data_IF_887941553219
#
_entry.id   IF_887941553219
#
_cell.length_a   1.000
_cell.length_b   1.000
_cell.length_c   1.000
_cell.angle_alpha   90.00
_cell.angle_beta   90.00
_cell.angle_gamma   90.00
#
_symmetry.space_group_name_H-M   'P 1'
#
loop_
_entity.id
_entity.type
_entity.pdbx_description
1 polymer ?
#
# COMPACT_ATOMS: atom_id res chain seq x y z
N UNK A 1 6.41 -9.01 7.89
CA UNK A 1 5.28 -8.10 7.19
C UNK A 1 5.80 -6.98 6.19
N UNK A 2 5.28 -6.77 5.14
CA UNK A 2 5.83 -5.53 4.29
C UNK A 2 3.87 -4.46 3.82
N UNK A 3 4.67 -3.72 3.90
CA UNK A 3 3.31 -2.37 3.99
C UNK A 3 4.02 -1.61 2.58
N UNK A 4 2.90 -0.57 1.75
CA UNK A 4 3.23 0.41 0.70
C UNK A 4 2.85 1.51 1.52
N UNK A 5 3.21 2.66 1.86
CA UNK A 5 2.86 3.84 2.27
C UNK A 5 2.72 4.71 1.12
N UNK A 6 1.55 5.67 0.80
CA UNK A 6 1.81 7.41 0.00
C UNK A 6 1.26 8.38 0.52
N UNK A 7 2.22 9.23 0.72
CA UNK A 7 1.81 10.66 1.48
C UNK A 7 2.01 11.87 0.13
N UNK A 8 1.47 12.60 0.85
CA UNK A 8 1.64 14.16 0.17
C UNK A 8 2.88 14.50 0.66
N UNK A 9 4.25 15.25 -0.13
CA UNK A 9 5.71 15.81 0.64
C UNK A 9 5.19 17.38 0.43
N UNK A 10 4.67 18.21 0.81
CA UNK A 10 4.68 20.02 1.15
C UNK A 10 4.25 20.45 0.03
N UNK A 11 4.64 20.11 -1.28
CA UNK A 11 4.51 20.53 -2.48
C UNK A 11 3.22 19.63 -4.15
N UNK A 12 2.61 18.95 -3.06
CA UNK A 12 1.77 18.30 -3.98
C UNK A 12 2.20 16.77 -4.55
N UNK A 13 2.99 16.76 -4.18
CA UNK A 13 4.03 15.57 -5.48
C UNK A 13 3.89 14.14 -4.18
N UNK A 14 3.72 13.37 -4.56
CA UNK A 14 3.49 12.14 -4.06
C UNK A 14 4.60 11.47 -4.05
N UNK A 15 5.14 10.63 -2.44
CA UNK A 15 6.08 9.81 -2.28
C UNK A 15 5.48 8.47 -1.83
N UNK A 16 6.53 7.34 -1.76
CA UNK A 16 6.31 6.29 -2.15
C UNK A 16 7.02 5.50 -0.86
N UNK A 17 6.73 4.74 0.19
CA UNK A 17 7.81 4.02 1.26
C UNK A 17 7.22 2.37 1.07
N UNK A 18 8.29 1.52 0.96
CA UNK A 18 7.68 1.01 1.57
C UNK A 18 9.04 0.17 2.71
N UNK A 19 7.33 -0.52 3.68
CA UNK A 19 8.09 -0.60 4.83
C UNK A 19 8.55 -1.96 5.02
N UNK A 20 9.45 -2.13 5.90
CA UNK A 20 9.58 -4.18 5.84
C UNK A 20 9.66 -4.03 7.38
N UNK A 21 9.09 -4.97 8.18
CA UNK A 21 8.68 -4.72 9.46
C UNK A 21 8.68 -6.51 10.00
N UNK A 22 8.97 -6.68 11.19
CA UNK A 22 9.74 -8.08 11.71
C UNK A 22 9.28 -7.76 13.65
N UNK A 23 8.77 -9.07 13.88
CA UNK A 23 8.78 -8.63 16.02
C UNK A 23 9.69 -9.75 16.14
N UNK A 24 10.68 -8.89 17.18
CA UNK A 24 11.58 -10.27 17.41
C UNK A 24 11.49 -9.69 19.43
N UNK A 25 12.08 -10.74 20.05
CA UNK A 25 12.47 -10.55 21.40
C UNK A 25 14.14 -9.62 20.85
N UNK A 26 14.10 -8.63 21.97
CA UNK A 26 14.83 -7.64 22.34
C UNK A 26 16.26 -7.95 22.06
N UNK A 27 16.91 -9.19 22.33
CA UNK A 27 18.11 -10.08 22.65
C UNK A 27 18.46 -9.98 20.88
N UNK A 28 17.62 -10.52 19.90
CA UNK A 28 17.61 -10.63 18.56
C UNK A 28 17.42 -9.55 17.98
N UNK A 29 17.50 -8.17 18.37
CA UNK A 29 17.53 -6.86 17.45
C UNK A 29 18.65 -7.11 16.31
N UNK A 30 19.96 -6.90 16.33
CA UNK A 30 20.49 -7.22 15.57
C UNK A 30 20.41 -7.87 14.29
N UNK A 31 20.12 -9.41 14.68
CA UNK A 31 19.84 -10.44 13.46
C UNK A 31 19.06 -9.95 13.03
N UNK A 32 18.15 -9.91 13.83
CA UNK A 32 16.65 -9.48 13.12
C UNK A 32 16.35 -8.74 11.92
N UNK A 33 17.56 -7.83 12.45
CA UNK A 33 18.08 -6.68 11.30
C UNK A 33 18.54 -6.82 10.46
N UNK A 34 19.80 -7.74 10.55
CA UNK A 34 20.82 -8.19 9.01
C UNK A 34 19.79 -9.14 8.22
N UNK A 35 19.01 -10.17 9.03
CA UNK A 35 17.88 -10.76 8.11
C UNK A 35 16.69 -9.98 7.08
N UNK A 36 16.23 -8.62 7.61
CA UNK A 36 15.63 -8.13 7.20
C UNK A 36 16.47 -7.07 5.61
N UNK A 37 17.68 -6.77 6.10
CA UNK A 37 19.12 -6.45 4.54
C UNK A 37 19.26 -7.76 3.80
N UNK A 38 19.37 -8.81 4.59
CA UNK A 38 19.80 -9.73 3.76
C UNK A 38 18.50 -9.97 2.83
N UNK A 39 17.37 -9.98 2.85
CA UNK A 39 15.81 -9.71 2.31
C UNK A 39 15.73 -9.24 1.29
N UNK A 40 16.14 -7.88 1.84
CA UNK A 40 16.13 -6.87 0.51
C UNK A 40 17.36 -6.70 -0.01
N UNK A 41 17.98 -7.08 0.60
CA UNK A 41 19.52 -7.24 -0.53
C UNK A 41 19.90 -8.77 -1.57
N UNK A 42 19.13 -9.64 -1.44
CA UNK A 42 19.68 -10.37 -1.82
C UNK A 42 18.83 -11.65 -2.29
N UNK A 43 16.99 -10.98 -2.36
CA UNK A 43 16.19 -11.62 -2.43
C UNK A 43 16.12 -11.65 -4.39
N UNK A 44 16.22 -12.91 -4.66
CA UNK A 44 16.28 -13.52 -6.19
C UNK A 44 14.58 -13.21 -6.92
N UNK A 45 14.45 -12.98 -7.76
CA UNK A 45 13.53 -13.49 -8.63
C UNK A 45 13.29 -13.93 -9.93
N UNK A 46 14.31 -15.09 -9.47
CA UNK A 46 14.74 -16.09 -10.42
C UNK A 46 13.42 -17.03 -10.50
N UNK A 47 12.81 -17.59 -9.84
CA UNK A 47 11.83 -19.23 -9.59
C UNK A 47 10.30 -18.68 -10.17
N UNK A 48 10.12 -18.28 -11.37
CA UNK A 48 8.89 -17.98 -12.01
C UNK A 48 8.01 -18.85 -11.91
N UNK A 49 7.76 -20.43 -11.57
CA UNK A 49 7.20 -21.15 -10.83
C UNK A 49 6.57 -20.76 -9.62
N UNK A 50 7.59 -20.30 -8.77
CA UNK A 50 7.51 -20.20 -7.36
C UNK A 50 6.40 -18.76 -7.12
N UNK A 51 6.95 -17.62 -7.94
CA UNK A 51 6.41 -16.25 -8.19
C UNK A 51 4.72 -16.55 -8.91
N UNK A 52 4.63 -17.17 -9.96
CA UNK A 52 3.55 -17.44 -10.39
C UNK A 52 2.51 -18.20 -9.15
N UNK A 53 2.64 -19.37 -8.69
CA UNK A 53 2.24 -19.53 -7.50
C UNK A 53 1.62 -18.14 -6.38
N UNK A 54 2.90 -17.86 -5.67
CA UNK A 54 2.24 -17.02 -5.23
C UNK A 54 1.74 -15.50 -5.24
N UNK A 55 1.64 -15.42 -6.74
CA UNK A 55 0.97 -14.42 -7.16
C UNK A 55 -0.81 -14.97 -7.67
N UNK A 56 -0.87 -16.03 -7.52
CA UNK A 56 -2.37 -16.47 -7.98
C UNK A 56 -2.90 -17.02 -6.60
N UNK A 57 -2.13 -17.32 -5.34
CA UNK A 57 -2.51 -17.02 -4.33
C UNK A 57 -3.02 -15.43 -3.45
N UNK A 58 -2.44 -14.70 -3.80
CA UNK A 58 -2.25 -13.44 -3.30
C UNK A 58 -3.83 -12.83 -4.23
N UNK A 59 -3.97 -13.32 -5.61
CA UNK A 59 -5.22 -13.14 -6.18
C UNK A 59 -6.26 -13.45 -5.64
N UNK A 60 -6.54 -15.08 -5.38
CA UNK A 60 -7.34 -15.61 -4.46
C UNK A 60 -7.65 -14.50 -3.47
N UNK A 61 -7.16 -14.39 -2.61
CA UNK A 61 -6.70 -13.37 -1.32
C UNK A 61 -7.49 -12.16 -1.32
N UNK A 62 -6.97 -11.57 -2.81
CA UNK A 62 -7.47 -10.18 -2.80
C UNK A 62 -8.93 -10.01 -2.97
N UNK A 63 -9.49 -11.45 -3.68
CA UNK A 63 -10.78 -11.64 -4.31
C UNK A 63 -12.06 -11.67 -2.78
N UNK A 64 -10.89 -12.43 -2.04
CA UNK A 64 -11.90 -12.70 -0.99
C UNK A 64 -11.85 -11.48 -0.38
N UNK A 65 -11.14 -10.59 -0.31
CA UNK A 65 -10.72 -9.37 0.25
C UNK A 65 -12.28 -8.30 -0.23
N UNK A 66 -12.21 -8.20 -1.24
CA UNK A 66 -13.59 -7.61 -2.10
C UNK A 66 -14.66 -8.19 -1.58
N UNK A 67 -14.83 -9.49 -1.48
CA UNK A 67 -15.96 -9.53 -0.83
C UNK A 67 -16.61 -9.20 0.28
N UNK A 68 -15.13 -9.55 1.53
CA UNK A 68 -15.46 -9.33 2.87
C UNK A 68 -15.27 -7.89 3.38
N UNK A 69 -14.73 -7.33 2.54
CA UNK A 69 -14.18 -5.60 2.45
C UNK A 69 -15.50 -4.42 1.13
N UNK A 70 -16.38 -4.76 0.97
CA UNK A 70 -16.37 -4.69 -0.12
C UNK A 70 -16.66 -3.13 0.22
N UNK A 71 -17.13 -2.61 0.90
CA UNK A 71 -17.25 -0.87 0.98
C UNK A 71 -16.28 -0.21 1.12
N UNK A 72 -14.89 -0.89 1.72
CA UNK A 72 -14.06 -0.12 1.65
C UNK A 72 -13.33 -0.31 0.00
N UNK A 73 -13.68 -1.11 -0.65
CA UNK A 73 -13.24 -1.50 -2.31
C UNK A 73 -14.21 0.04 -3.05
N UNK A 74 -15.54 0.13 -2.60
CA UNK A 74 -16.48 0.99 -3.18
C UNK A 74 -15.83 2.68 -2.72
N UNK A 75 -15.68 2.68 -1.61
CA UNK A 75 -15.41 3.58 -0.84
C UNK A 75 -13.88 4.40 -1.68
N UNK A 76 -12.97 3.75 -1.87
CA UNK A 76 -11.56 3.50 -2.63
C UNK A 76 -11.91 4.03 -3.82
N UNK A 77 -12.44 3.62 -4.96
CA UNK A 77 -12.96 3.42 -5.82
C UNK A 77 -13.69 4.74 -6.13
N UNK A 78 -14.52 5.46 -5.20
CA UNK A 78 -15.59 6.77 -4.99
C UNK A 78 -14.54 7.84 -5.01
N UNK A 79 -13.72 7.40 -3.86
CA UNK A 79 -12.35 8.66 -3.71
C UNK A 79 -11.61 8.87 -4.86
N UNK A 80 -11.16 7.82 -5.48
CA UNK A 80 -9.78 7.83 -6.42
C UNK A 80 -10.00 9.25 -7.05
N UNK A 81 -11.36 9.69 -7.77
CA UNK A 81 -11.18 11.05 -8.53
C UNK A 81 -11.55 12.26 -7.99
N UNK A 82 -11.51 12.09 -7.06
CA UNK A 82 -10.94 13.49 -6.22
C UNK A 82 -9.47 14.38 -5.89
N UNK A 83 -9.03 13.06 -5.54
CA UNK A 83 -7.46 13.32 -5.22
C UNK A 83 -6.57 12.52 -6.00
N UNK A 84 -5.28 12.68 -6.27
CA UNK A 84 -3.53 12.23 -7.36
C UNK A 84 -3.72 11.21 -5.99
N UNK A 85 -3.46 11.07 -5.01
CA UNK A 85 -3.22 10.40 -3.92
C UNK A 85 -3.81 9.24 -3.76
N UNK A 86 -5.06 9.59 -3.49
CA UNK A 86 -6.51 8.20 -3.71
C UNK A 86 -6.68 7.69 -4.86
N UNK A 87 -6.32 8.42 -5.78
CA UNK A 87 -6.18 7.82 -7.58
C UNK A 87 -4.95 6.95 -7.51
N UNK A 88 -3.88 7.09 -6.74
CA UNK A 88 -2.45 6.37 -6.32
C UNK A 88 -3.05 5.06 -5.51
N UNK A 89 -3.73 5.07 -4.34
CA UNK A 89 -3.88 4.07 -3.69
C UNK A 89 -5.19 3.11 -4.46
N UNK A 90 -6.12 3.52 -5.49
CA UNK A 90 -6.96 3.11 -5.49
C UNK A 90 -6.21 1.80 -6.86
N UNK A 91 -5.34 2.51 -7.16
CA UNK A 91 -4.50 1.83 -8.61
C UNK A 91 -4.02 0.75 -7.85
N UNK A 92 -3.32 0.55 -6.37
CA UNK A 92 -2.31 -0.58 -6.50
C UNK A 92 -3.14 -1.20 -5.44
N UNK A 93 -4.23 -0.62 -4.31
CA UNK A 93 -4.41 -1.42 -3.51
C UNK A 93 -6.36 -1.84 -3.90
N UNK A 94 -6.89 -0.94 -4.69
CA UNK A 94 -8.56 -0.80 -5.34
C UNK A 94 -8.96 -1.83 -6.20
N UNK A 95 -9.76 -1.86 -6.54
CA UNK A 95 -10.32 -2.85 -7.64
C UNK A 95 -9.28 -2.84 -9.12
N UNK A 96 -8.78 -1.35 -9.21
CA UNK A 96 -7.98 -1.52 -10.68
C UNK A 96 -6.43 -2.09 -10.84
N UNK A 97 -6.73 -2.67 -9.53
CA UNK A 97 -5.28 -3.51 -9.47
C UNK A 97 -5.43 -4.72 -9.78
N UNK A 98 -6.57 -5.11 -10.11
CA UNK A 98 -7.10 -6.74 -10.62
C UNK A 98 -6.59 -6.84 -11.86
N UNK A 99 -5.91 -5.94 -12.87
CA UNK A 99 -5.58 -5.82 -13.84
C UNK A 99 -4.17 -6.84 -13.81
N UNK A 100 -3.42 -6.15 -13.17
CA UNK A 100 -2.11 -6.63 -12.72
C UNK A 100 -1.74 -8.34 -12.31
N UNK A 101 -3.19 -8.83 -11.78
CA UNK A 101 -3.13 -10.29 -11.87
C UNK A 101 -3.39 -11.27 -13.30
N UNK A 102 -3.88 -10.62 -13.80
CA UNK A 102 -4.41 -10.75 -14.97
C UNK A 102 -3.30 -12.13 -16.14
N UNK A 103 -1.90 -11.28 -15.97
CA UNK A 103 -0.87 -12.53 -16.42
C UNK A 103 -0.82 -13.77 -15.89
N UNK A 104 -0.69 -13.50 -14.84
CA UNK A 104 -0.55 -14.75 -13.92
C UNK A 104 -1.60 -15.80 -13.92
N UNK A 105 -2.85 -15.28 -13.43
CA UNK A 105 -3.97 -16.34 -13.50
C UNK A 105 -3.68 -17.02 -15.18
N UNK A 106 -3.99 -16.14 -16.20
CA UNK A 106 -4.08 -16.35 -17.63
C UNK A 106 -2.93 -17.62 -18.38
N UNK A 107 -2.42 -17.38 -17.47
CA UNK A 107 -0.80 -18.29 -18.15
C UNK A 107 -0.23 -17.75 -19.30
N UNK A 108 -0.09 -16.42 -19.32
CA UNK A 108 0.53 -16.11 -20.31
C UNK A 108 2.15 -15.46 -20.45
N UNK A 109 3.03 -16.91 -20.69
CA UNK A 109 4.01 -17.24 -20.34
C UNK A 109 4.90 -15.98 -20.63
N UNK A 110 5.12 -15.21 -21.56
CA UNK A 110 5.81 -14.11 -22.14
C UNK A 110 4.82 -12.59 -21.19
N UNK A 111 4.13 -12.92 -21.04
CA UNK A 111 3.88 -11.41 -20.18
C UNK A 111 4.15 -11.45 -18.80
N UNK A 112 4.22 -12.75 -18.42
CA UNK A 112 4.73 -13.08 -17.05
C UNK A 112 6.59 -12.63 -16.76
N UNK A 113 7.30 -13.11 -17.73
CA UNK A 113 7.98 -12.68 -17.84
C UNK A 113 8.89 -11.22 -17.77
N UNK A 114 8.06 -10.47 -18.76
CA UNK A 114 8.46 -9.22 -18.54
C UNK A 114 8.04 -8.57 -17.40
N UNK A 115 6.66 -9.03 -16.60
CA UNK A 115 6.42 -8.86 -15.77
C UNK A 115 7.52 -8.96 -14.14
N UNK A 116 8.17 -10.12 -14.22
CA UNK A 116 9.17 -10.59 -13.29
C UNK A 116 10.42 -9.44 -13.54
N UNK A 117 11.03 -9.45 -15.22
CA UNK A 117 11.74 -8.38 -15.48
C UNK A 117 11.80 -6.75 -14.38
N UNK A 118 10.44 -6.38 -14.55
CA UNK A 118 9.86 -5.39 -13.71
C UNK A 118 9.95 -5.29 -12.87
N UNK A 119 9.56 -6.47 -11.89
CA UNK A 119 9.78 -6.68 -10.75
C UNK A 119 11.50 -6.35 -9.96
N UNK A 120 12.20 -6.78 -10.79
CA UNK A 120 13.27 -7.53 -10.05
C UNK A 120 14.00 -5.63 -10.69
N UNK A 121 13.48 -5.01 -11.70
CA UNK A 121 14.09 -3.52 -12.12
C UNK A 121 13.84 -2.91 -10.50
N UNK A 122 12.73 -2.96 -10.12
CA UNK A 122 12.02 -2.14 -9.12
C UNK A 122 12.49 -2.68 -8.00
N UNK A 123 12.89 -3.16 -7.68
CA UNK A 123 13.70 -4.17 -6.58
C UNK A 123 15.18 -3.70 -6.26
N UNK A 124 15.84 -3.72 -7.67
CA UNK A 124 17.16 -3.21 -7.70
C UNK A 124 17.42 -1.40 -7.44
N UNK A 125 15.97 -0.86 -7.97
CA UNK A 125 15.83 0.40 -7.67
C UNK A 125 15.63 0.92 -5.74
N UNK A 126 14.81 0.16 -5.57
CA UNK A 126 14.32 0.01 -3.98
C UNK A 126 15.89 -0.07 -3.15
N UNK A 127 16.51 -0.95 -3.56
CA UNK A 127 17.74 -1.24 -2.96
C UNK A 127 18.75 0.38 -2.83
N UNK A 128 18.69 0.89 -3.67
CA UNK A 128 19.98 2.14 -3.92
C UNK A 128 18.94 3.27 -3.33
N UNK A 129 17.63 3.38 -2.65
CA UNK A 129 17.22 4.64 -2.00
C UNK A 129 17.72 4.38 -0.46
N UNK A 130 17.14 5.52 -0.16
CA UNK A 130 17.50 5.85 1.18
C UNK A 130 16.95 4.95 2.65
N UNK A 131 17.25 4.67 3.10
CA UNK A 131 16.87 3.52 4.22
C UNK A 131 16.80 4.38 5.74
N UNK A 132 15.30 4.27 6.45
CA UNK A 132 15.42 4.44 7.91
C UNK A 132 15.02 3.22 8.76
N UNK A 133 15.18 3.22 9.58
CA UNK A 133 15.46 2.26 10.33
C UNK A 133 14.81 2.47 11.96
N UNK A 134 13.76 2.15 12.40
CA UNK A 134 12.79 2.44 13.62
C UNK A 134 13.02 1.43 14.12
N UNK A 135 13.20 1.43 15.70
CA UNK A 135 12.94 0.59 16.67
C UNK A 135 12.05 1.09 17.96
N UNK A 136 10.90 0.02 18.38
CA UNK A 136 10.20 0.37 19.33
C UNK A 136 10.48 -0.86 19.77
N UNK A 137 11.10 -0.40 21.26
CA UNK A 137 11.12 -1.61 22.13
C UNK A 137 10.97 -0.80 23.57
N UNK A 138 10.60 -1.58 24.75
CA UNK A 138 10.33 -1.26 26.06
C UNK A 138 11.50 -1.70 26.48
N UNK A 139 12.63 -1.76 26.69
CA UNK A 139 14.20 -2.33 26.64
C UNK A 139 15.00 -1.51 25.94
N UNK A 140 16.09 -0.18 26.02
CA UNK A 140 17.19 0.18 25.28
C UNK A 140 18.19 -1.04 24.42
N UNK A 141 18.14 -1.04 23.56
CA UNK A 141 19.22 -1.03 22.93
C UNK A 141 20.52 -0.91 23.28
N UNK A 142 22.07 -2.03 23.40
CA UNK A 142 23.15 -1.43 24.12
C UNK A 142 23.88 -0.37 23.08
N UNK A 143 24.76 0.13 23.54
CA UNK A 143 25.52 0.99 22.55
C UNK A 143 26.64 0.20 20.90
N UNK A 144 26.81 -1.23 21.75
CA UNK A 144 27.21 -2.58 20.72
C UNK A 144 26.10 -2.76 19.53
N UNK A 145 24.73 -3.12 19.92
CA UNK A 145 23.96 -3.45 19.66
C UNK A 145 23.33 -2.30 18.26
N UNK A 146 23.18 -0.53 18.68
CA UNK A 146 23.09 0.38 18.00
C UNK A 146 24.61 0.52 16.92
N UNK A 147 25.33 0.64 17.15
CA UNK A 147 26.86 0.46 16.47
C UNK A 147 26.72 -0.30 15.32
N UNK A 148 26.16 -2.05 15.60
CA UNK A 148 26.37 -2.74 14.28
C UNK A 148 24.95 -2.66 13.50
N UNK A 149 24.22 -2.24 14.22
CA UNK A 149 23.33 -2.01 13.39
C UNK A 149 23.45 -0.52 12.25
N UNK A 150 24.25 0.59 12.72
CA UNK A 150 24.73 1.44 11.81
C UNK A 150 25.58 0.96 10.74
N UNK A 151 26.32 0.45 11.48
CA UNK A 151 27.57 -0.56 10.10
C UNK A 151 26.59 -1.55 9.29
N UNK A 152 25.47 -1.52 9.23
CA UNK A 152 24.49 -2.20 7.85
C UNK A 152 24.56 -1.15 6.81
N UNK A 153 24.93 -0.30 6.53
CA UNK A 153 25.50 0.53 4.96
C UNK A 153 24.21 1.01 4.72
N UNK A 154 23.24 2.07 5.16
CA UNK A 154 22.35 2.66 4.75
C UNK A 154 23.07 3.37 4.04
N UNK A 155 22.27 3.41 2.55
CA UNK A 155 22.59 4.29 1.52
C UNK A 155 21.80 5.68 1.73
N UNK A 156 22.28 6.43 1.53
CA UNK A 156 22.02 7.87 1.66
C UNK A 156 21.37 8.40 0.43
N UNK A 157 20.97 7.70 -0.68
CA UNK A 157 20.65 9.11 -2.09
C UNK A 157 19.26 8.42 -2.28
N UNK A 158 18.77 8.99 -2.96
CA UNK A 158 17.23 9.02 -3.59
C UNK A 158 15.83 9.77 -3.09
N UNK A 159 16.20 10.88 -3.82
CA UNK A 159 14.27 11.26 -3.20
C UNK A 159 13.51 11.05 -4.20
N UNK A 160 12.96 10.44 -4.98
CA UNK A 160 12.04 10.15 -6.12
C UNK A 160 10.84 10.10 -5.85
N UNK A 161 10.29 11.62 -6.54
CA UNK A 161 8.93 12.04 -6.76
C UNK A 161 8.34 11.28 -8.00
N UNK A 162 7.22 10.64 -7.20
CA UNK A 162 6.43 9.85 -8.50
C UNK A 162 5.41 10.88 -8.99
N UNK A 163 5.95 11.13 -10.53
CA UNK A 163 4.83 11.96 -10.97
C UNK A 163 3.91 11.75 -11.99
N UNK A 164 2.76 11.34 -11.66
CA UNK A 164 1.82 10.76 -11.86
C UNK A 164 0.58 11.47 -13.12
N UNK A 165 0.15 11.50 -13.72
CA UNK A 165 -0.93 11.85 -14.90
C UNK A 165 -2.36 11.66 -13.96
N UNK A 166 -3.13 12.49 -13.48
CA UNK A 166 -4.06 12.67 -12.40
C UNK A 166 -5.34 13.16 -13.32
N UNK A 167 -6.32 12.57 -13.86
CA UNK A 167 -7.36 13.48 -14.19
C UNK A 167 -8.69 13.11 -13.32
N UNK A 168 -9.60 14.30 -12.95
CA UNK A 168 -10.57 14.14 -12.49
C UNK A 168 -11.39 13.66 -13.52
N UNK A 169 -11.49 12.21 -13.71
CA UNK A 169 -12.63 11.82 -14.38
C UNK A 169 -13.64 11.14 -13.46
N UNK A 170 -15.24 12.00 -13.13
CA UNK A 170 -16.28 10.81 -12.88
C UNK A 170 -16.73 9.92 -13.76
N UNK A 171 -16.45 8.83 -13.04
CA UNK A 171 -16.53 7.86 -14.13
C UNK A 171 -17.77 6.66 -12.76
N UNK A 172 -18.87 6.24 -13.44
CA UNK A 172 -19.69 5.68 -12.22
C UNK A 172 -18.67 3.49 -12.36
N UNK A 173 -18.67 3.37 -11.74
CA UNK A 173 -17.52 1.68 -11.93
C UNK A 173 -18.59 1.13 -11.25
N UNK A 174 -19.25 -0.12 -11.89
CA UNK A 174 -19.69 -1.40 -10.86
C UNK A 174 -19.36 -2.67 -11.10
N UNK A 175 -19.12 -2.86 -10.32
CA UNK A 175 -18.47 -4.61 -10.11
C UNK A 175 -19.16 -5.40 -9.99
N UNK A 176 -20.05 -6.54 -10.40
CA UNK A 176 -19.95 -7.56 -10.36
C UNK A 176 -19.49 -8.74 -9.14
N UNK A 177 -20.37 -8.80 -8.01
CA UNK A 177 -19.35 -9.84 -7.25
C UNK A 177 -20.35 -10.86 -6.63
N UNK A 178 -19.60 -11.84 -6.29
CA UNK A 178 -21.00 -12.80 -5.42
C UNK A 178 -20.83 -13.09 -4.09
N UNK A 179 -21.80 -11.95 -3.82
CA UNK A 179 -21.98 -11.49 -2.55
C UNK A 179 -23.81 -11.80 -2.02
N UNK A 180 -24.51 -11.15 -0.93
CA UNK A 180 -25.69 -11.10 -0.72
C UNK A 180 -26.23 -9.87 0.13
N UNK A 181 -24.74 -9.30 -0.20
CA UNK A 181 -25.24 -7.97 0.31
C UNK A 181 -24.74 -6.73 -1.19
N UNK A 182 -24.90 -5.50 -1.26
CA UNK A 182 -24.33 -4.60 -2.06
C UNK A 182 -24.45 -3.50 -1.41
N UNK A 183 -22.52 -3.49 -2.33
CA UNK A 183 -21.78 -2.41 -1.43
C UNK A 183 -21.96 -0.90 -2.72
N UNK A 184 -22.24 0.52 -2.35
CA UNK A 184 -22.41 1.88 -2.81
C UNK A 184 -21.49 2.73 -1.74
N UNK A 185 -20.96 3.40 -2.52
CA UNK A 185 -19.95 4.46 -1.58
C UNK A 185 -20.21 5.86 -2.57
N UNK A 186 -20.31 6.93 -1.65
CA UNK A 186 -20.34 8.28 -2.67
C UNK A 186 -19.14 9.08 -2.07
N UNK A 187 -18.23 9.73 -2.60
CA UNK A 187 -17.87 10.73 -1.99
C UNK A 187 -18.04 11.94 -2.26
N UNK A 188 -17.39 13.25 -1.61
CA UNK A 188 -17.35 14.85 -1.85
C UNK A 188 -16.16 14.74 -1.69
N UNK A 189 -15.95 16.06 -2.72
CA UNK A 189 -14.64 17.44 -1.57
C UNK A 189 -14.85 17.93 -0.54
N UNK A 190 -14.18 18.38 0.22
CA UNK A 190 -13.86 18.49 1.82
C UNK A 190 -12.83 19.41 1.80
N UNK A 191 -13.08 20.63 2.99
CA UNK A 191 -11.71 21.25 3.41
C UNK A 191 -10.42 19.89 3.39
N UNK A 192 -9.28 20.48 3.42
CA UNK A 192 -8.06 20.46 3.80
C UNK A 192 -8.20 19.94 5.65
N UNK A 193 -7.42 19.01 5.79
CA UNK A 193 -7.14 18.79 6.96
C UNK A 193 -6.89 19.78 7.77
N UNK A 194 -5.96 20.56 7.91
CA UNK A 194 -5.75 21.89 8.39
C UNK A 194 -6.33 23.12 8.46
N UNK A 195 -7.53 22.88 7.63
CA UNK A 195 -8.37 24.24 7.49
C UNK A 195 -8.98 24.45 8.67
N UNK A 196 -9.67 25.74 8.82
CA UNK A 196 -9.98 26.08 10.13
C UNK A 196 -11.89 25.03 10.36
N UNK A 197 -12.28 25.19 9.05
CA UNK A 197 -13.65 23.95 8.49
C UNK A 197 -13.06 22.71 9.16
N UNK A 198 -12.36 22.00 8.86
CA UNK A 198 -11.95 20.42 9.08
C UNK A 198 -12.99 19.54 10.65
N UNK A 199 -12.69 20.82 11.87
CA UNK A 199 -13.10 19.82 12.64
C UNK A 199 -14.81 20.02 12.74
N UNK A 200 -15.51 21.37 11.92
CA UNK A 200 -16.70 21.10 12.10
C UNK A 200 -17.07 19.95 11.01
N UNK A 201 -16.54 19.54 10.01
CA UNK A 201 -16.64 18.84 9.11
C UNK A 201 -16.81 17.03 9.65
N UNK A 202 -15.67 17.05 10.68
CA UNK A 202 -15.53 15.53 11.49
C UNK A 202 -16.82 15.40 12.08
N UNK A 203 -17.38 16.62 13.18
CA UNK A 203 -18.66 16.47 13.66
C UNK A 203 -19.52 16.23 12.65
N UNK A 204 -19.90 16.91 11.90
CA UNK A 204 -20.69 16.38 10.96
C UNK A 204 -20.75 15.12 10.30
N UNK A 205 -19.57 14.38 10.05
CA UNK A 205 -19.89 13.02 9.46
C UNK A 205 -20.09 12.25 10.60
N UNK A 206 -19.72 12.93 12.08
CA UNK A 206 -20.02 11.53 13.09
C UNK A 206 -21.72 11.69 13.08
N UNK A 207 -22.47 12.77 13.57
CA UNK A 207 -23.91 12.99 13.53
C UNK A 207 -24.56 12.80 12.14
N UNK A 208 -24.06 12.36 11.01
CA UNK A 208 -24.31 12.04 10.12
C UNK A 208 -24.72 10.48 9.97
N UNK A 209 -23.40 10.13 10.72
CA UNK A 209 -23.40 8.58 10.85
C UNK A 209 -24.53 7.69 11.85
N UNK A 210 -24.27 8.86 12.71
CA UNK A 210 -24.83 8.24 13.95
C UNK A 210 -26.41 8.24 14.07
N UNK A 211 -26.95 9.32 13.87
CA UNK A 211 -28.28 10.29 13.75
C UNK A 211 -28.76 9.91 12.20
N UNK A 212 -28.40 10.13 11.39
CA UNK A 212 -29.48 10.20 9.89
C UNK A 212 -28.96 8.79 9.41
N UNK A 213 -27.64 8.33 9.51
CA UNK A 213 -27.55 7.36 8.17
C UNK A 213 -28.23 6.02 9.13
N UNK A 214 -27.93 5.73 10.60
CA UNK A 214 -28.16 4.69 10.86
C UNK A 214 -29.61 4.26 11.32
N UNK A 215 -30.62 6.03 11.15
CA UNK A 215 -31.97 5.56 11.38
C UNK A 215 -32.82 5.47 10.02
N UNK A 216 -32.30 5.60 9.21
CA UNK A 216 -32.77 6.05 7.71
C UNK A 216 -32.32 4.51 6.89
N UNK A 217 -31.08 3.75 7.29
CA UNK A 217 -30.61 2.62 6.33
C UNK A 217 -30.73 1.47 6.57
N UNK A 218 -31.41 1.04 8.12
CA UNK A 218 -31.75 0.43 8.92
C UNK A 218 -32.87 0.00 9.03
#
# INVERSE_FOLDING_TARGET
NTSNHFFYDGDESIKGKISLSAKFLPNNAVDATKLIFEILNDTKLDDEKRIKELMFQNFMGFQQSIVENGHRFAMMGASSTHSKLSFVQESIGGLSAISRFVPFISNQDDQIKDQLKKMQSMLEKTKSDKNEVLFISNTKLSSSQIDEIKDLNFKKEGDSAIDIEFSKTFNKVALPINTQVNFSAMSFDAPVYDAKESPKFIILSSLLRNEYLHNRVR
#
